data_IF_016401797147
#
_entry.id   IF_016401797147
#
_cell.length_a   1.000
_cell.length_b   1.000
_cell.length_c   1.000
_cell.angle_alpha   90.00
_cell.angle_beta   90.00
_cell.angle_gamma   90.00
#
_symmetry.space_group_name_H-M   'P 1'
#
loop_
_entity.id
_entity.type
_entity.pdbx_description
1 polymer ?
#
# COMPACT_ATOMS: atom_id res chain seq x y z
N UNK A 1 -2.56 8.66 -7.89
CA UNK A 1 -3.61 7.26 -8.23
C UNK A 1 -3.95 6.69 -9.13
N UNK A 2 -4.10 7.16 -10.16
CA UNK A 2 -4.49 7.24 -11.33
C UNK A 2 -4.91 6.55 -12.31
N UNK A 3 -4.11 5.06 -12.13
CA UNK A 3 -3.79 4.10 -13.44
C UNK A 3 -4.18 3.14 -13.58
N UNK A 4 -5.42 2.83 -12.77
CA UNK A 4 -6.47 1.73 -12.65
C UNK A 4 -7.53 1.43 -13.65
N UNK A 5 -8.20 0.32 -13.95
CA UNK A 5 -9.25 0.20 -15.03
C UNK A 5 -10.86 1.03 -13.82
N UNK A 6 -11.48 1.53 -14.74
CA UNK A 6 -12.39 1.58 -13.68
C UNK A 6 -13.22 1.39 -12.77
N UNK A 7 -13.13 -0.11 -12.82
CA UNK A 7 -13.70 -1.50 -12.17
C UNK A 7 -12.74 -1.43 -11.09
N UNK A 8 -11.27 -1.21 -11.37
CA UNK A 8 -10.34 -0.96 -10.17
C UNK A 8 -10.56 -0.02 -9.17
N UNK A 9 -10.66 1.44 -9.61
CA UNK A 9 -11.58 2.02 -9.03
C UNK A 9 -12.32 2.88 -8.23
N UNK A 10 -13.51 2.11 -9.26
CA UNK A 10 -14.56 2.00 -8.15
C UNK A 10 -14.53 1.14 -7.38
N UNK A 11 -14.25 -0.53 -6.69
CA UNK A 11 -13.74 -1.34 -6.09
C UNK A 11 -12.98 -0.09 -4.90
N UNK A 12 -11.85 0.10 -5.44
CA UNK A 12 -11.27 0.69 -4.36
C UNK A 12 -12.02 1.91 -3.45
N UNK A 13 -13.00 2.66 -3.94
CA UNK A 13 -13.62 3.70 -3.58
C UNK A 13 -14.79 3.19 -2.71
N UNK A 14 -15.30 1.41 -3.03
CA UNK A 14 -16.37 1.27 -2.58
C UNK A 14 -15.82 0.52 -1.02
N UNK A 15 -14.56 0.07 -1.14
CA UNK A 15 -13.85 -0.04 0.06
C UNK A 15 -13.55 0.63 0.75
N UNK A 16 -13.35 1.91 0.51
CA UNK A 16 -12.65 2.85 1.14
C UNK A 16 -13.86 3.20 2.14
N UNK A 17 -14.86 3.62 1.57
CA UNK A 17 -15.90 4.36 1.79
C UNK A 17 -17.00 3.28 2.84
N UNK A 18 -16.82 1.91 2.45
CA UNK A 18 -17.51 0.59 3.39
C UNK A 18 -16.66 0.69 4.77
N UNK A 19 -14.88 0.54 4.70
CA UNK A 19 -14.41 0.47 5.39
C UNK A 19 -14.35 1.95 6.81
N UNK A 20 -14.72 2.92 5.79
CA UNK A 20 -14.80 4.03 6.87
C UNK A 20 -15.86 4.28 7.61
N UNK A 21 -16.73 4.04 7.06
CA UNK A 21 -18.27 3.74 7.47
C UNK A 21 -18.09 3.19 8.61
N UNK A 22 -17.57 1.67 9.13
CA UNK A 22 -17.70 0.71 9.96
C UNK A 22 -16.73 1.45 11.26
N UNK A 23 -15.33 1.65 10.88
CA UNK A 23 -14.51 2.53 11.52
C UNK A 23 -15.57 3.91 12.64
N UNK A 24 -15.66 4.50 12.25
CA UNK A 24 -16.55 5.87 12.40
C UNK A 24 -18.11 5.29 13.46
N UNK A 25 -18.50 3.61 13.00
CA UNK A 25 -19.52 3.18 13.79
C UNK A 25 -18.80 2.48 15.63
N UNK A 26 -17.58 2.20 15.07
CA UNK A 26 -16.65 1.56 15.85
C UNK A 26 -15.93 2.87 16.66
N UNK A 27 -15.59 3.89 16.27
CA UNK A 27 -15.05 4.96 17.37
C UNK A 27 -16.16 6.13 18.04
N UNK A 28 -17.24 6.00 17.18
CA UNK A 28 -18.53 6.77 17.75
C UNK A 28 -18.74 6.52 19.20
N UNK A 29 -18.29 5.67 20.19
CA UNK A 29 -18.58 5.75 21.74
C UNK A 29 -17.58 6.71 22.39
N UNK A 30 -16.34 6.86 21.79
CA UNK A 30 -15.26 8.18 22.10
C UNK A 30 -15.39 8.88 21.73
N UNK A 31 -15.19 9.26 20.55
CA UNK A 31 -15.40 10.38 20.01
C UNK A 31 -16.77 10.92 19.11
N UNK A 32 -17.57 10.99 19.98
CA UNK A 32 -19.33 10.97 19.17
C UNK A 32 -19.41 12.38 18.29
N UNK A 33 -18.63 13.39 18.50
CA UNK A 33 -19.16 14.48 17.90
C UNK A 33 -18.30 14.47 16.53
N UNK A 34 -17.59 14.21 16.00
CA UNK A 34 -16.58 14.10 15.03
C UNK A 34 -17.15 12.66 14.38
N UNK A 35 -17.17 11.72 14.67
CA UNK A 35 -17.70 10.56 13.87
C UNK A 35 -19.07 11.08 13.78
N UNK A 36 -20.30 11.38 14.18
CA UNK A 36 -21.07 11.69 14.14
C UNK A 36 -21.11 12.71 12.78
N UNK A 37 -20.64 13.86 12.83
CA UNK A 37 -20.34 14.90 11.66
C UNK A 37 -19.86 14.13 10.17
N UNK A 38 -18.64 13.65 10.63
CA UNK A 38 -18.59 12.36 9.34
C UNK A 38 -19.30 11.91 8.88
N UNK A 39 -19.65 10.94 9.63
CA UNK A 39 -20.75 9.68 9.55
C UNK A 39 -22.16 10.61 8.34
N UNK A 40 -22.35 11.47 8.70
CA UNK A 40 -23.36 12.89 7.99
C UNK A 40 -23.09 12.60 6.68
N UNK A 41 -21.63 12.84 5.91
CA UNK A 41 -21.27 12.53 4.95
C UNK A 41 -21.30 11.42 4.36
N UNK A 42 -20.37 10.35 4.66
CA UNK A 42 -20.14 8.85 4.53
C UNK A 42 -21.42 7.87 4.20
N UNK A 43 -22.45 8.20 5.32
CA UNK A 43 -23.75 7.64 5.03
C UNK A 43 -24.33 7.74 3.35
N UNK A 44 -24.29 9.18 3.27
CA UNK A 44 -24.92 9.26 1.28
C UNK A 44 -24.49 8.33 -0.01
N UNK A 45 -22.95 8.30 0.61
CA UNK A 45 -22.12 7.54 -0.11
C UNK A 45 -22.47 5.91 0.22
N UNK A 46 -22.61 5.25 1.68
CA UNK A 46 -23.09 4.05 1.23
C UNK A 46 -24.73 3.39 1.35
N UNK A 47 -25.31 4.72 0.75
CA UNK A 47 -27.12 4.57 0.66
C UNK A 47 -27.80 4.28 1.73
N UNK A 48 -27.43 4.62 2.90
CA UNK A 48 -27.69 4.89 3.88
C UNK A 48 -28.59 6.19 4.50
N UNK A 49 -29.45 5.97 4.67
CA UNK A 49 -31.18 7.12 5.14
C UNK A 49 -30.98 7.34 6.59
N UNK A 50 -30.18 6.77 7.28
CA UNK A 50 -31.34 7.17 8.82
C UNK A 50 -30.25 8.15 9.42
N UNK A 51 -30.82 8.80 10.25
CA UNK A 51 -30.76 10.75 10.67
C UNK A 51 -29.62 10.56 12.08
N UNK A 52 -28.97 9.06 12.64
CA UNK A 52 -28.06 9.40 13.36
C UNK A 52 -26.61 7.89 13.83
N UNK A 53 -25.91 8.18 13.31
CA UNK A 53 -24.63 7.54 13.63
C UNK A 53 -24.95 6.42 15.01
N UNK A 54 -25.45 7.14 16.31
CA UNK A 54 -25.92 6.84 17.52
C UNK A 54 -26.78 5.25 17.43
N UNK A 55 -27.20 5.56 16.33
CA UNK A 55 -28.57 4.04 16.07
C UNK A 55 -28.23 3.25 15.39
N UNK A 56 -27.38 3.40 14.94
CA UNK A 56 -27.33 2.47 13.90
C UNK A 56 -26.47 0.69 14.76
N UNK A 57 -26.67 -0.54 13.93
CA UNK A 57 -25.86 -1.48 14.74
C UNK A 57 -24.29 -1.69 15.05
N UNK A 58 -23.87 -2.18 15.88
CA UNK A 58 -22.22 -1.92 15.93
C UNK A 58 -21.82 -2.83 15.05
N UNK A 59 -20.87 -2.50 13.91
CA UNK A 59 -20.43 -3.85 13.21
C UNK A 59 -19.72 -5.13 13.78
N UNK A 60 -20.24 -6.17 13.15
CA UNK A 60 -20.15 -7.31 12.93
C UNK A 60 -19.07 -8.20 12.79
N UNK A 61 -18.28 -8.99 13.16
CA UNK A 61 -17.13 -9.44 12.44
C UNK A 61 -18.25 -10.74 11.82
N UNK A 62 -17.51 -10.86 9.98
CA UNK A 62 -18.01 -11.71 8.98
C UNK A 62 -16.40 -13.08 9.04
N UNK A 63 -16.98 -13.90 8.70
CA UNK A 63 -15.70 -14.98 8.49
C UNK A 63 -15.59 -15.27 7.02
N UNK A 64 -16.25 -15.07 6.45
CA UNK A 64 -16.71 -15.10 4.85
C UNK A 64 -15.68 -14.28 4.32
N UNK A 65 -15.63 -12.89 5.06
CA UNK A 65 -14.81 -11.79 4.32
C UNK A 65 -13.11 -12.03 4.19
N UNK A 66 -12.91 -12.73 5.19
CA UNK A 66 -11.33 -13.35 5.56
C UNK A 66 -10.74 -13.95 4.44
N UNK A 67 -9.73 -13.00 4.45
CA UNK A 67 -8.53 -13.68 2.85
C UNK A 67 -7.11 -13.89 3.61
N UNK A 68 -7.03 -15.03 4.21
CA UNK A 68 -5.62 -15.28 4.68
C UNK A 68 -4.73 -14.97 3.45
N UNK A 69 -4.72 -15.37 1.99
CA UNK A 69 -3.92 -15.04 0.84
C UNK A 69 -3.45 -13.44 0.55
N UNK A 70 -4.42 -12.75 0.66
CA UNK A 70 -4.49 -11.48 0.69
C UNK A 70 -3.84 -10.76 2.03
N UNK A 71 -3.94 -11.37 3.22
CA UNK A 71 -3.52 -11.05 4.69
C UNK A 71 -1.56 -11.29 4.69
N UNK A 72 -1.57 -12.25 3.94
CA UNK A 72 0.13 -12.56 3.31
C UNK A 72 0.68 -11.96 2.46
N UNK A 73 -0.09 -11.97 1.84
CA UNK A 73 0.37 -10.89 0.82
C UNK A 73 0.36 -9.52 0.97
N UNK A 74 -0.33 -8.52 1.63
CA UNK A 74 -0.38 -7.38 2.45
C UNK A 74 0.67 -7.35 2.93
N UNK A 75 1.01 -8.15 4.20
CA UNK A 75 2.60 -8.27 5.33
C UNK A 75 3.12 -8.52 4.26
N UNK A 76 3.83 -9.58 3.77
CA UNK A 76 4.91 -9.15 2.34
C UNK A 76 5.40 -8.28 1.88
N UNK A 77 4.18 -7.48 1.24
CA UNK A 77 4.58 -6.01 0.94
C UNK A 77 4.83 -5.18 1.75
N UNK A 78 4.54 -4.99 2.87
CA UNK A 78 4.74 -4.31 4.21
C UNK A 78 6.20 -4.28 4.69
N UNK A 79 6.82 -5.65 4.21
CA UNK A 79 7.86 -5.85 5.09
C UNK A 79 9.18 -5.48 3.73
N UNK A 80 8.58 -6.18 2.74
CA UNK A 80 9.59 -5.66 1.56
C UNK A 80 9.72 -4.12 1.47
N UNK A 81 8.68 -3.15 1.41
CA UNK A 81 8.82 -1.49 1.94
C UNK A 81 9.70 -1.33 3.00
N UNK A 82 9.32 -1.48 4.27
CA UNK A 82 10.36 -1.80 5.35
C UNK A 82 11.88 -1.56 5.52
N UNK A 83 11.74 -2.68 5.00
CA UNK A 83 13.25 -3.34 4.16
C UNK A 83 14.13 -2.20 3.09
N UNK A 84 13.28 -2.26 2.21
CA UNK A 84 13.96 -0.88 1.13
C UNK A 84 13.99 0.36 1.81
N UNK A 85 13.08 1.05 2.84
CA UNK A 85 13.19 2.32 3.95
C UNK A 85 14.39 1.94 4.79
N UNK A 86 14.49 1.13 5.41
CA UNK A 86 15.99 0.60 6.08
C UNK A 86 17.57 0.76 5.08
N UNK A 87 17.49 0.04 4.58
CA UNK A 87 18.56 -0.05 3.81
C UNK A 87 18.79 1.68 3.23
N UNK A 88 17.62 2.52 2.71
CA UNK A 88 17.73 3.61 2.29
C UNK A 88 18.41 4.17 3.41
N UNK A 89 18.13 4.32 5.03
CA UNK A 89 18.56 5.26 5.62
C UNK A 89 19.60 4.42 6.34
N UNK A 90 19.93 3.25 6.45
CA UNK A 90 21.72 2.91 6.54
C UNK A 90 22.87 3.25 5.54
N UNK A 91 22.01 3.36 4.37
CA UNK A 91 23.24 4.41 3.22
C UNK A 91 23.09 5.34 3.16
N UNK A 92 22.49 6.02 3.80
CA UNK A 92 22.21 7.47 4.33
C UNK A 92 21.52 8.41 2.72
N UNK A 93 20.60 7.93 1.88
CA UNK A 93 20.02 8.26 1.11
C UNK A 93 19.34 8.98 1.17
N UNK A 94 18.79 9.53 1.06
CA UNK A 94 17.53 10.48 0.97
C UNK A 94 16.00 10.02 0.25
N UNK A 95 14.76 10.20 1.06
CA UNK A 95 13.97 9.29 1.28
C UNK A 95 13.38 9.51 -0.28
N UNK A 96 13.39 11.14 -1.35
CA UNK A 96 12.87 11.39 -1.96
C UNK A 96 13.84 10.85 -3.16
N UNK A 97 14.64 10.32 -3.20
CA UNK A 97 15.90 10.02 -4.35
C UNK A 97 15.17 8.43 -4.75
N UNK A 98 14.72 8.77 -6.29
CA UNK A 98 14.28 7.30 -6.66
C UNK A 98 15.15 5.74 -6.97
N UNK A 99 14.64 5.05 -6.58
CA UNK A 99 15.98 4.08 -6.79
C UNK A 99 15.57 2.75 -7.77
N UNK A 100 16.83 2.32 -8.08
CA UNK A 100 16.63 1.00 -9.02
C UNK A 100 16.44 -0.21 -8.08
N UNK A 101 15.86 -0.89 -7.89
CA UNK A 101 15.41 -2.29 -6.98
C UNK A 101 15.79 -3.22 -7.81
N UNK A 102 16.77 -4.04 -7.30
CA UNK A 102 17.19 -5.39 -8.11
C UNK A 102 16.98 -6.95 -6.97
N UNK A 103 16.38 -7.83 -7.24
CA UNK A 103 15.54 -8.66 -6.95
C UNK A 103 16.45 -10.02 -7.22
N UNK A 104 16.89 -10.87 -6.41
CA UNK A 104 17.47 -12.12 -6.71
C UNK A 104 16.75 -13.08 -5.98
N UNK A 105 17.03 -14.03 -6.07
CA UNK A 105 16.57 -15.66 -5.54
C UNK A 105 15.39 -15.27 -4.59
N UNK A 106 14.79 -14.97 -5.30
CA UNK A 106 12.90 -14.69 -5.34
C UNK A 106 12.37 -16.09 -5.61
N UNK A 107 11.04 -16.61 -4.50
CA UNK A 107 10.29 -17.50 -4.72
C UNK A 107 9.34 -17.12 -5.85
N UNK A 108 8.87 -18.38 -6.63
CA UNK A 108 7.69 -17.78 -7.13
C UNK A 108 6.67 -16.76 -6.88
N UNK A 109 6.21 -17.15 -5.14
CA UNK A 109 5.59 -16.60 -4.74
C UNK A 109 5.80 -15.02 -4.57
N UNK A 110 7.00 -14.48 -4.05
CA UNK A 110 8.00 -13.04 -4.10
C UNK A 110 7.46 -12.88 -5.58
N UNK A 111 8.40 -13.34 -6.72
CA UNK A 111 7.83 -12.83 -7.78
C UNK A 111 6.32 -12.52 -8.24
N UNK A 112 5.27 -13.31 -7.44
CA UNK A 112 4.29 -12.79 -7.99
C UNK A 112 3.72 -12.16 -7.57
N UNK A 113 3.92 -11.83 -5.96
CA UNK A 113 3.46 -10.98 -5.39
C UNK A 113 4.15 -9.21 -5.83
N UNK A 114 5.21 -9.27 -6.29
CA UNK A 114 5.75 -7.93 -6.64
C UNK A 114 5.30 -7.50 -7.89
N UNK A 115 5.09 -8.27 -9.30
CA UNK A 115 4.48 -8.29 -10.28
C UNK A 115 3.03 -7.83 -10.10
N UNK A 116 2.22 -8.54 -9.14
CA UNK A 116 0.65 -8.08 -9.26
C UNK A 116 1.03 -6.44 -8.25
N UNK A 117 1.80 -6.52 -7.84
CA UNK A 117 1.72 -4.88 -6.92
C UNK A 117 2.68 -4.21 -7.39
N UNK A 118 3.70 -3.92 -8.09
CA UNK A 118 4.70 -2.97 -9.34
C UNK A 118 4.29 -1.70 -8.46
N UNK A 119 3.38 -1.40 -8.89
CA UNK A 119 3.33 0.34 -8.65
C UNK A 119 2.87 0.79 -7.45
N UNK A 120 2.48 -0.12 -6.44
CA UNK A 120 2.62 0.05 -4.86
C UNK A 120 3.91 -0.21 -4.26
N UNK A 121 4.42 -0.69 -4.88
CA UNK A 121 5.97 -0.94 -4.55
C UNK A 121 6.51 0.32 -4.79
N UNK A 122 6.81 0.45 -5.95
CA UNK A 122 7.67 1.81 -6.79
C UNK A 122 7.14 3.08 -5.68
N UNK A 123 5.75 3.44 -5.81
CA UNK A 123 5.03 4.10 -4.95
C UNK A 123 5.54 4.46 -3.49
N UNK A 124 5.33 3.55 -2.58
CA UNK A 124 5.55 3.51 -1.10
C UNK A 124 6.79 3.29 -0.96
N UNK A 125 7.95 2.37 -1.60
CA UNK A 125 9.14 2.62 -1.56
C UNK A 125 9.84 3.26 -2.32
N UNK A 126 9.41 4.55 -2.83
CA UNK A 126 9.77 5.63 -3.92
C UNK A 126 11.07 4.70 -4.52
N UNK A 127 10.74 3.71 -5.52
CA UNK A 127 11.61 3.32 -6.91
C UNK A 127 11.15 3.78 -8.16
N UNK A 128 12.42 3.64 -8.82
CA UNK A 128 12.62 4.22 -10.35
C UNK A 128 11.72 2.98 -11.29
N UNK A 129 12.52 1.70 -10.79
CA UNK A 129 12.03 0.70 -11.39
C UNK A 129 12.33 -0.61 -10.56
N UNK A 130 11.39 -1.65 -10.38
CA UNK A 130 11.95 -3.55 -10.22
C UNK A 130 12.28 -4.15 -11.35
N UNK A 131 13.18 -4.13 -10.88
CA UNK A 131 14.02 -5.75 -11.74
C UNK A 131 14.04 -6.98 -11.12
N UNK A 132 13.54 -8.03 -11.35
CA UNK A 132 13.70 -9.39 -11.00
C UNK A 132 14.66 -10.07 -11.95
N UNK A 133 15.74 -10.78 -11.09
CA UNK A 133 16.57 -11.64 -12.38
C UNK A 133 16.81 -12.52 -11.82
N UNK A 134 17.04 -13.62 -12.79
CA UNK A 134 17.49 -14.60 -12.83
C UNK A 134 18.51 -15.24 -11.95
N UNK A 135 18.11 -16.40 -11.34
CA UNK A 135 19.02 -17.38 -10.48
C UNK A 135 20.15 -17.10 -10.65
N UNK A 136 20.93 -17.56 -11.62
CA UNK A 136 22.01 -17.48 -11.97
C UNK A 136 22.87 -16.37 -12.76
N UNK A 137 22.17 -15.24 -12.59
CA UNK A 137 23.10 -14.13 -13.92
C UNK A 137 23.61 -12.67 -12.47
N UNK A 138 24.84 -12.91 -12.86
CA UNK A 138 26.38 -12.21 -12.16
C UNK A 138 25.78 -10.93 -12.81
N UNK A 139 25.06 -10.32 -12.19
CA UNK A 139 24.88 -8.87 -12.06
C UNK A 139 25.88 -8.48 -11.70
N UNK A 140 26.44 -7.14 -12.78
CA UNK A 140 27.51 -6.43 -12.43
C UNK A 140 26.75 -5.16 -12.26
N UNK A 141 27.17 -4.85 -10.78
CA UNK A 141 26.12 -3.58 -10.46
C UNK A 141 27.00 -2.32 -11.46
N UNK A 142 26.08 -1.25 -12.15
CA UNK A 142 26.63 -0.12 -12.61
C UNK A 142 27.40 0.58 -11.34
N UNK A 143 28.62 0.46 -11.52
CA UNK A 143 29.27 1.63 -10.81
C UNK A 143 29.40 2.67 -11.48
N UNK A 144 28.55 3.42 -11.11
CA UNK A 144 28.37 5.10 -11.08
C UNK A 144 29.75 5.20 -10.86
N UNK A 145 30.68 5.30 -11.88
CA UNK A 145 31.85 6.06 -12.09
C UNK A 145 31.63 7.69 -11.95
N UNK A 146 31.66 7.91 -10.11
CA UNK A 146 31.67 9.19 -9.59
C UNK A 146 33.21 9.69 -10.52
N UNK A 147 32.34 10.88 -11.60
CA UNK A 147 33.80 11.39 -12.50
C UNK A 147 34.50 12.56 -11.52
N UNK A 148 35.22 12.26 -10.96
CA UNK A 148 36.07 13.39 -10.18
C UNK A 148 37.38 13.36 -11.07
N UNK A 149 36.86 13.74 -12.13
CA UNK A 149 38.36 14.41 -13.14
C UNK A 149 38.26 15.47 -13.96
N UNK A 150 37.76 16.90 -13.91
CA UNK A 150 37.69 17.94 -14.08
C UNK A 150 37.67 18.93 -14.01
N UNK A 151 38.34 20.32 -13.52
CA UNK A 151 39.55 20.74 -14.34
C UNK A 151 40.35 20.92 -13.23
N UNK A 152 41.79 21.19 -13.53
CA UNK A 152 42.64 22.19 -13.47
C UNK A 152 42.38 23.79 -13.50
#
# INVERSE_FOLDING_TARGET
>A
MNGGTEAELRGTRHTLVTVLEGLLRLAHPIIPFITETIWQRVKVLCGITADTIMLQPFPQYDASQVDEAALADTEWLKQAIVAVRNIRAEMNIAPGKPLELLLRGCSADAERRVNENRGFLQTLARLESITVLPADDKVRFPLRRSSTAQSC
#
